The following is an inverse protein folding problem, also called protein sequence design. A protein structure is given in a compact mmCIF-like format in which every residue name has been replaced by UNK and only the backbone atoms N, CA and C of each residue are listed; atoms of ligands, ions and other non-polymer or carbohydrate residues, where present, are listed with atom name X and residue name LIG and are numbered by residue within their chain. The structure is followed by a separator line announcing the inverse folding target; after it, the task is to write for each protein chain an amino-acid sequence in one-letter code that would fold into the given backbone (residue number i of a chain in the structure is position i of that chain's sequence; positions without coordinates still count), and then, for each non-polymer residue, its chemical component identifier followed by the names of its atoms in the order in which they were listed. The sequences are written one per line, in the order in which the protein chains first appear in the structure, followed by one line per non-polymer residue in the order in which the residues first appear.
data_IF_807401207378
#
_entry.id   IF_807401207378
#
_cell.length_a   1.000
_cell.length_b   1.000
_cell.length_c   1.000
_cell.angle_alpha   90.00
_cell.angle_beta   90.00
_cell.angle_gamma   90.00
#
_symmetry.space_group_name_H-M   'P 1'
#
loop_
_entity.id
_entity.type
_entity.pdbx_description
1 polymer ?
#
# COMPACT_ATOMS: atom_id res chain seq x y z
N UNK A 1 -17.57 -40.29 19.58
CA UNK A 1 -16.36 -40.11 19.92
C UNK A 1 -15.60 -39.39 18.77
N UNK A 2 -15.24 -38.41 19.26
CA UNK A 2 -14.74 -37.28 18.07
C UNK A 2 -12.82 -37.51 18.48
N UNK A 3 -12.68 -37.59 19.80
CA UNK A 3 -11.17 -37.52 20.31
C UNK A 3 -10.22 -37.73 19.26
N UNK A 4 -10.26 -39.43 19.07
CA UNK A 4 -9.57 -39.94 17.96
C UNK A 4 -8.99 -39.61 16.74
N UNK A 5 -9.63 -39.06 16.31
CA UNK A 5 -9.28 -38.40 14.83
C UNK A 5 -8.25 -37.10 15.24
N UNK A 6 -8.75 -36.28 15.52
CA UNK A 6 -7.65 -35.40 16.17
C UNK A 6 -6.46 -34.98 16.81
N UNK A 7 -6.30 -36.26 17.50
CA UNK A 7 -5.06 -36.48 17.94
C UNK A 7 -4.34 -37.07 16.70
N UNK A 8 -4.81 -37.84 16.14
CA UNK A 8 -3.28 -38.44 15.22
C UNK A 8 -3.48 -37.45 14.14
N UNK A 9 -4.22 -36.48 13.85
CA UNK A 9 -3.88 -35.26 12.74
C UNK A 9 -2.60 -34.59 13.41
N UNK A 10 -3.27 -34.18 14.34
CA UNK A 10 -1.59 -33.41 15.40
C UNK A 10 -0.54 -33.91 15.36
N UNK A 11 -0.85 -35.27 15.73
CA UNK A 11 0.95 -36.27 15.24
C UNK A 11 1.46 -36.23 14.37
N UNK A 12 0.42 -36.24 13.12
CA UNK A 12 1.08 -36.00 11.69
C UNK A 12 1.59 -34.80 11.40
N UNK A 13 0.88 -33.39 11.71
CA UNK A 13 1.35 -32.16 11.35
C UNK A 13 2.63 -31.69 12.42
N UNK A 14 2.73 -32.47 13.39
CA UNK A 14 4.22 -31.89 14.28
C UNK A 14 5.25 -33.07 13.79
N UNK A 15 4.83 -34.20 12.84
CA UNK A 15 5.98 -35.35 12.48
C UNK A 15 6.73 -33.99 11.20
N UNK A 16 5.51 -33.82 10.33
CA UNK A 16 6.16 -33.28 9.02
C UNK A 16 6.79 -31.84 9.39
N UNK A 17 6.43 -30.64 10.19
CA UNK A 17 6.73 -29.74 10.87
C UNK A 17 8.64 -30.21 11.31
N UNK A 18 8.61 -31.19 11.72
CA UNK A 18 10.31 -31.50 12.46
C UNK A 18 10.93 -32.44 11.31
N UNK A 19 10.13 -32.74 9.91
CA UNK A 19 10.99 -33.29 9.36
C UNK A 19 11.25 -32.02 8.69
N UNK A 20 10.72 -31.21 8.01
CA UNK A 20 11.21 -30.08 7.32
C UNK A 20 12.08 -28.77 8.49
N UNK A 21 12.06 -29.05 9.88
CA UNK A 21 13.38 -28.63 10.22
C UNK A 21 14.49 -28.61 10.19
N UNK A 22 14.68 -30.09 9.75
CA UNK A 22 15.81 -31.11 9.46
C UNK A 22 16.22 -30.64 8.20
N UNK A 23 15.31 -30.78 7.41
CA UNK A 23 15.63 -30.32 5.55
C UNK A 23 16.37 -28.50 5.96
N UNK A 24 15.58 -27.80 6.24
CA UNK A 24 15.88 -26.06 6.17
C UNK A 24 17.26 -26.32 7.28
N UNK A 25 17.89 -27.29 8.06
CA UNK A 25 19.02 -27.22 8.80
C UNK A 25 19.72 -27.49 7.91
N UNK A 26 20.07 -28.66 7.41
CA UNK A 26 20.80 -29.23 6.48
C UNK A 26 21.25 -28.14 5.30
N UNK A 27 20.37 -27.42 4.66
CA UNK A 27 20.24 -26.25 3.69
C UNK A 27 21.30 -25.34 4.23
N UNK A 28 20.93 -24.76 5.52
CA UNK A 28 21.44 -23.79 5.99
C UNK A 28 23.15 -23.91 6.38
N UNK A 29 22.78 -25.41 6.59
CA UNK A 29 24.76 -25.90 6.81
C UNK A 29 25.37 -26.06 5.73
N UNK A 30 24.64 -26.19 5.02
CA UNK A 30 25.45 -26.43 2.95
C UNK A 30 25.67 -24.73 2.71
N UNK A 31 24.83 -24.08 2.92
CA UNK A 31 24.61 -23.07 2.34
C UNK A 31 25.97 -21.98 3.00
N UNK A 32 25.87 -22.32 4.66
CA UNK A 32 26.99 -21.67 5.15
C UNK A 32 28.79 -22.39 4.89
N UNK A 33 28.31 -23.56 4.56
CA UNK A 33 29.95 -24.35 4.21
C UNK A 33 30.57 -23.34 2.81
N UNK A 34 29.44 -23.17 2.09
CA UNK A 34 30.43 -22.20 0.64
C UNK A 34 29.92 -20.66 0.92
N UNK A 35 30.00 -20.11 2.13
CA UNK A 35 29.95 -18.70 2.33
C UNK A 35 28.27 -17.84 1.73
N UNK A 36 27.65 -18.95 1.51
CA UNK A 36 26.60 -17.97 1.29
C UNK A 36 25.54 -17.84 2.21
N UNK A 37 25.17 -17.02 2.46
CA UNK A 37 23.77 -16.38 3.04
C UNK A 37 22.52 -16.78 2.94
N UNK A 38 21.39 -17.34 3.62
CA UNK A 38 20.31 -17.26 2.78
C UNK A 38 19.38 -16.42 2.08
N UNK A 39 19.65 -15.14 2.38
CA UNK A 39 19.50 -13.41 1.71
C UNK A 39 20.34 -13.37 0.39
N UNK A 40 21.56 -13.96 0.59
CA UNK A 40 22.02 -13.87 -0.54
C UNK A 40 21.79 -14.99 -1.82
N UNK A 41 21.65 -16.32 -1.22
CA UNK A 41 21.05 -17.59 -2.00
C UNK A 41 19.96 -16.91 -2.70
N UNK A 42 18.38 -16.15 -1.79
CA UNK A 42 17.51 -15.88 -2.07
C UNK A 42 17.66 -14.64 -3.16
N UNK A 43 18.61 -13.62 -2.73
CA UNK A 43 19.03 -12.49 -3.73
C UNK A 43 19.42 -12.96 -5.32
N UNK A 44 19.79 -14.13 -5.66
CA UNK A 44 20.45 -14.45 -6.70
C UNK A 44 19.45 -15.44 -6.99
N UNK A 45 18.55 -15.88 -6.57
CA UNK A 45 16.99 -16.54 -7.48
C UNK A 45 16.26 -15.58 -7.78
N UNK A 46 16.55 -14.26 -7.02
CA UNK A 46 15.60 -13.05 -7.38
C UNK A 46 15.94 -12.00 -8.46
N UNK A 47 17.07 -12.07 -8.54
CA UNK A 47 17.86 -11.10 -8.76
C UNK A 47 17.25 -10.69 -10.72
N UNK A 48 16.87 -9.59 -11.18
CA UNK A 48 16.62 -8.90 -12.28
C UNK A 48 17.77 -9.46 -13.08
N UNK A 49 19.02 -9.12 -12.69
CA UNK A 49 20.62 -9.50 -13.62
C UNK A 49 20.64 -10.82 -14.08
N UNK A 50 19.70 -12.02 -13.65
CA UNK A 50 20.06 -13.25 -13.63
C UNK A 50 18.52 -13.61 -14.61
N UNK A 51 18.07 -12.68 -15.42
CA UNK A 51 17.01 -12.61 -16.54
C UNK A 51 17.70 -13.95 -17.35
N UNK A 52 17.23 -15.16 -17.48
CA UNK A 52 17.79 -15.69 -18.62
C UNK A 52 18.87 -16.75 -18.09
N UNK A 53 18.77 -16.98 -16.75
CA UNK A 53 19.85 -17.93 -16.09
C UNK A 53 18.19 -19.61 -15.81
N UNK A 54 19.21 -20.09 -15.59
CA UNK A 54 18.31 -21.36 -14.91
C UNK A 54 17.43 -21.08 -13.74
N UNK A 55 17.26 -20.04 -13.17
CA UNK A 55 16.01 -19.48 -11.84
C UNK A 55 14.97 -19.19 -12.85
N UNK A 56 15.17 -19.11 -14.37
CA UNK A 56 13.99 -18.17 -14.82
C UNK A 56 12.49 -18.79 -14.72
N UNK A 57 12.44 -20.25 -14.68
CA UNK A 57 11.33 -20.78 -14.24
C UNK A 57 10.76 -20.70 -12.48
N UNK A 58 11.78 -20.49 -11.83
CA UNK A 58 11.88 -20.60 -10.34
C UNK A 58 11.04 -19.44 -10.35
N UNK A 59 11.71 -18.20 -10.89
CA UNK A 59 10.97 -16.79 -10.81
C UNK A 59 9.18 -16.96 -11.40
N UNK A 60 9.24 -17.37 -12.90
CA UNK A 60 7.73 -17.23 -13.42
C UNK A 60 6.85 -18.07 -12.46
N UNK A 61 7.04 -18.86 -11.32
CA UNK A 61 5.95 -19.72 -10.96
C UNK A 61 6.00 -18.60 -9.35
N UNK A 62 6.95 -18.42 -8.66
CA UNK A 62 7.20 -17.35 -7.47
C UNK A 62 6.18 -16.25 -7.93
N UNK A 63 6.48 -15.49 -8.93
CA UNK A 63 5.71 -13.77 -9.08
C UNK A 63 4.51 -14.23 -9.93
N UNK A 64 4.02 -15.74 -10.35
CA UNK A 64 3.06 -15.62 -11.03
C UNK A 64 1.38 -15.31 -10.24
N UNK A 65 0.75 -14.21 -11.22
CA UNK A 65 -0.04 -14.31 -10.46
C UNK A 65 -1.34 -14.73 -9.38
N UNK A 66 -1.10 -15.76 -10.27
CA UNK A 66 -2.48 -16.98 -9.69
C UNK A 66 -1.67 -17.86 -8.23
N UNK A 67 -0.61 -17.76 -8.03
CA UNK A 67 0.66 -18.04 -7.34
C UNK A 67 0.25 -17.46 -5.69
N UNK A 68 0.00 -17.60 -4.28
CA UNK A 68 0.07 -16.64 -3.35
C UNK A 68 1.62 -16.98 -2.28
N UNK A 69 2.29 -17.61 -2.78
CA UNK A 69 3.25 -18.22 -2.30
C UNK A 69 4.05 -16.80 -1.74
N UNK A 70 4.67 -15.89 -2.79
CA UNK A 70 5.33 -14.19 -2.43
C UNK A 70 4.79 -13.61 -1.49
N UNK A 71 3.10 -13.45 -1.28
CA UNK A 71 1.91 -13.05 -0.61
C UNK A 71 2.55 -13.87 0.66
N UNK A 72 2.28 -15.33 1.05
CA UNK A 72 2.30 -15.87 1.94
C UNK A 72 4.24 -15.86 2.51
N UNK A 73 4.82 -15.37 1.95
CA UNK A 73 6.14 -14.94 2.42
C UNK A 73 5.96 -13.86 3.09
N UNK A 74 5.93 -12.85 2.49
CA UNK A 74 5.49 -11.57 2.85
C UNK A 74 4.55 -11.10 4.42
N UNK A 75 3.40 -11.92 4.24
CA UNK A 75 2.76 -12.48 5.63
C UNK A 75 3.68 -12.57 6.86
N UNK A 76 4.28 -13.82 6.37
CA UNK A 76 5.37 -14.59 7.58
C UNK A 76 6.43 -13.14 8.21
N UNK A 77 6.44 -12.48 6.89
CA UNK A 77 7.51 -11.44 7.64
C UNK A 77 6.73 -10.23 8.32
N UNK A 78 5.73 -9.96 7.82
CA UNK A 78 4.78 -9.30 8.57
C UNK A 78 4.47 -9.29 9.56
N UNK A 79 4.48 -10.77 10.38
CA UNK A 79 3.27 -11.36 11.08
C UNK A 79 5.05 -11.73 12.18
N UNK A 80 5.86 -11.35 12.07
CA UNK A 80 7.18 -11.49 12.89
C UNK A 80 7.72 -10.30 13.18
N UNK A 81 7.40 -10.09 14.73
CA UNK A 81 7.35 -8.51 15.32
C UNK A 81 8.98 -7.91 14.84
N UNK A 82 9.76 -8.40 14.87
CA UNK A 82 11.51 -8.18 14.68
C UNK A 82 10.96 -7.75 13.24
N UNK A 83 11.27 -8.66 12.33
CA UNK A 83 10.91 -8.33 10.91
C UNK A 83 9.80 -7.29 10.31
N UNK A 84 8.67 -7.25 11.22
CA UNK A 84 7.58 -6.17 10.87
C UNK A 84 8.50 -5.17 11.05
N UNK A 85 8.84 -4.33 12.23
CA UNK A 85 9.74 -3.34 11.91
C UNK A 85 10.50 -2.44 10.76
N UNK A 86 11.18 -3.60 10.38
CA UNK A 86 12.02 -3.63 9.58
C UNK A 86 11.89 -3.11 8.37
N UNK A 87 10.58 -4.28 8.27
CA UNK A 87 9.71 -4.01 6.45
C UNK A 87 8.75 -3.00 6.56
N UNK A 88 8.24 -2.17 8.17
CA UNK A 88 7.60 -0.83 8.09
C UNK A 88 9.06 -0.08 7.58
N UNK A 89 9.85 0.06 8.22
CA UNK A 89 11.05 0.81 7.82
C UNK A 89 11.37 0.91 6.48
N UNK A 90 11.35 -0.03 6.26
CA UNK A 90 11.58 -0.26 4.30
C UNK A 90 10.48 0.40 3.68
N UNK A 91 8.95 -0.20 4.05
CA UNK A 91 7.53 0.05 3.35
C UNK A 91 7.77 1.33 2.97
N UNK A 92 7.53 2.25 4.18
CA UNK A 92 7.09 3.54 4.51
C UNK A 92 7.27 4.42 3.18
N UNK A 93 8.45 4.90 2.89
CA UNK A 93 9.59 5.78 1.68
C UNK A 93 8.26 5.11 0.63
N UNK A 94 8.45 3.69 0.53
CA UNK A 94 7.98 3.05 -1.14
C UNK A 94 6.47 3.84 -0.91
N UNK A 95 5.46 3.38 0.20
CA UNK A 95 3.79 4.05 0.50
C UNK A 95 4.04 5.15 0.23
N UNK A 96 4.75 6.14 0.89
CA UNK A 96 4.42 7.13 0.61
C UNK A 96 4.94 8.16 -0.64
N UNK A 97 5.50 7.54 -1.56
CA UNK A 97 6.42 7.79 -2.73
C UNK A 97 4.56 7.59 -3.78
N UNK A 98 4.23 6.21 -3.52
CA UNK A 98 2.95 5.81 -3.79
C UNK A 98 1.76 6.73 -3.68
N UNK A 99 1.45 6.91 -2.68
CA UNK A 99 0.15 7.91 -2.63
C UNK A 99 0.63 9.37 -2.71
N UNK A 100 2.06 9.84 -3.39
CA UNK A 100 1.89 11.40 -3.19
C UNK A 100 1.80 11.12 -5.05
N UNK A 101 2.20 10.15 -5.68
CA UNK A 101 2.24 9.49 -7.09
C UNK A 101 0.64 9.79 -7.22
N UNK A 102 -0.14 9.04 -6.75
CA UNK A 102 -1.16 9.08 -7.01
C UNK A 102 -2.08 10.23 -6.63
N UNK A 103 -1.66 10.51 -5.77
CA UNK A 103 -2.20 12.24 -5.77
C UNK A 103 -2.08 13.08 -7.09
N UNK A 104 -0.57 13.34 -7.08
CA UNK A 104 -0.42 13.94 -8.45
C UNK A 104 -1.15 13.76 -9.61
N UNK A 105 -1.15 12.64 -10.06
CA UNK A 105 -1.87 11.88 -11.13
C UNK A 105 -3.58 12.17 -10.69
N UNK A 106 -4.15 12.31 -9.42
CA UNK A 106 -5.16 12.63 -9.52
C UNK A 106 -5.68 14.68 -9.71
N UNK A 107 -4.69 15.01 -9.28
CA UNK A 107 -4.17 16.66 -9.35
C UNK A 107 -4.51 17.04 -10.67
N UNK A 108 -3.44 16.54 -11.49
CA UNK A 108 -3.25 16.34 -12.97
C UNK A 108 -4.25 16.57 -13.94
N UNK A 109 -5.01 15.43 -13.63
CA UNK A 109 -6.24 14.69 -14.17
C UNK A 109 -7.47 15.79 -13.91
N UNK A 110 -7.49 16.15 -12.49
CA UNK A 110 -8.28 17.44 -12.29
C UNK A 110 -8.45 18.73 -13.31
N UNK A 111 -6.91 19.01 -13.62
CA UNK A 111 -7.27 20.38 -14.32
C UNK A 111 -7.54 20.45 -15.34
N UNK A 112 -8.40 19.31 -16.16
CA UNK A 112 -9.49 19.61 -17.02
C UNK A 112 -10.61 19.99 -16.66
N UNK A 113 -10.88 20.42 -15.78
CA UNK A 113 -12.05 20.43 -14.68
C UNK A 113 -11.86 21.66 -14.53
N UNK A 114 -10.87 22.28 -14.26
CA UNK A 114 -10.57 23.49 -13.42
C UNK A 114 -10.13 24.55 -14.51
N UNK A 115 -9.57 24.39 -15.87
CA UNK A 115 -8.86 24.53 -16.53
C UNK A 115 -10.02 25.64 -17.42
N UNK A 116 -10.17 26.81 -17.77
CA UNK A 116 -10.60 27.30 -18.28
C UNK A 116 -9.92 28.65 -19.23
N UNK A 117 -10.28 28.66 -20.29
CA UNK A 117 -9.51 29.64 -21.38
C UNK A 117 -9.92 31.67 -21.00
N UNK A 118 -9.60 32.36 -21.31
CA UNK A 118 -9.98 33.24 -21.08
C UNK A 118 -10.97 34.11 -22.18
N UNK A 119 -11.01 33.39 -23.02
CA UNK A 119 -11.99 33.50 -23.91
C UNK A 119 -13.50 32.88 -23.43
N UNK A 120 -13.46 32.46 -22.51
CA UNK A 120 -14.69 30.82 -21.96
C UNK A 120 -15.21 31.98 -20.43
N UNK A 121 -14.60 32.86 -19.77
CA UNK A 121 -15.33 33.97 -18.88
C UNK A 121 -15.76 34.54 -19.02
N UNK A 122 -17.07 34.54 -19.84
CA UNK A 122 -18.05 35.39 -19.69
C UNK A 122 -18.71 35.88 -18.13
N UNK A 123 -19.34 37.39 -18.53
CA UNK A 123 -19.98 37.35 -17.19
C UNK A 123 -21.37 36.58 -16.74
N UNK A 124 -22.13 36.07 -17.68
CA UNK A 124 -23.00 35.01 -17.33
C UNK A 124 -22.22 33.34 -16.40
N UNK A 125 -20.74 33.24 -17.37
CA UNK A 125 -20.16 32.57 -16.84
C UNK A 125 -20.14 32.33 -15.50
N UNK A 126 -19.45 33.83 -14.36
CA UNK A 126 -19.00 34.41 -13.66
C UNK A 126 -20.43 34.39 -12.35
N UNK A 127 -21.47 34.46 -13.23
CA UNK A 127 -22.98 34.36 -12.28
C UNK A 127 -23.52 33.26 -12.20
N UNK A 128 -22.65 32.02 -13.06
CA UNK A 128 -23.42 30.77 -12.82
C UNK A 128 -22.37 29.19 -12.13
N UNK A 129 -21.20 30.22 -12.20
CA UNK A 129 -19.57 29.22 -12.12
C UNK A 129 -19.72 29.03 -10.28
N UNK A 130 -20.04 27.92 -9.69
CA UNK A 130 -20.01 27.69 -8.28
C UNK A 130 -19.33 26.59 -7.69
N UNK A 131 -18.05 26.78 -7.12
CA UNK A 131 -16.97 26.37 -6.89
C UNK A 131 -17.54 25.16 -5.67
N UNK A 132 -18.30 25.30 -5.80
CA UNK A 132 -18.82 24.42 -4.44
C UNK A 132 -19.64 23.23 -4.76
N UNK A 133 -20.20 23.23 -6.45
CA UNK A 133 -20.65 22.20 -6.92
C UNK A 133 -19.77 21.60 -7.33
N UNK A 134 -18.23 22.04 -8.11
CA UNK A 134 -17.15 21.18 -8.17
C UNK A 134 -16.22 20.82 -6.86
N UNK A 135 -16.52 21.11 -6.16
CA UNK A 135 -15.59 20.31 -5.00
C UNK A 135 -17.00 19.72 -3.87
N UNK A 136 -18.19 19.75 -4.24
CA UNK A 136 -19.20 19.20 -3.68
C UNK A 136 -18.42 17.68 -3.15
N UNK A 137 -19.08 16.73 -2.35
CA UNK A 137 -18.62 15.61 -1.63
C UNK A 137 -18.36 14.89 -3.11
N UNK A 138 -19.62 14.62 -3.61
CA UNK A 138 -19.20 13.52 -4.61
C UNK A 138 -18.33 13.65 -5.78
N UNK A 139 -18.41 15.27 -6.11
CA UNK A 139 -16.91 15.43 -6.89
C UNK A 139 -15.86 15.23 -6.77
N UNK A 140 -15.20 15.30 -5.45
CA UNK A 140 -14.05 15.35 -4.26
C UNK A 140 -13.77 14.10 -4.59
N UNK A 141 -14.75 12.98 -3.89
CA UNK A 141 -14.82 11.46 -3.81
C UNK A 141 -14.54 11.12 -5.41
N UNK A 142 -15.01 11.86 -6.48
CA UNK A 142 -14.64 11.14 -8.06
C UNK A 142 -13.54 11.80 -8.23
N UNK A 143 -13.19 12.82 -8.58
CA UNK A 143 -11.72 13.13 -8.92
C UNK A 143 -10.92 12.85 -8.22
N UNK A 144 -11.08 12.86 -6.92
CA UNK A 144 -9.92 12.82 -6.15
C UNK A 144 -9.98 11.97 -4.36
N UNK A 145 -10.08 10.80 -5.09
CA UNK A 145 -10.13 9.63 -3.91
C UNK A 145 -9.45 9.45 -2.83
N UNK A 146 -8.08 9.14 -3.11
CA UNK A 146 -6.89 9.30 -2.47
C UNK A 146 -6.52 10.40 -1.55
N UNK A 147 -6.47 11.90 -2.01
CA UNK A 147 -6.71 12.62 -1.70
C UNK A 147 -7.61 12.80 -0.77
N UNK A 148 -8.96 12.75 -0.49
CA UNK A 148 -10.53 12.27 -0.11
C UNK A 148 -9.71 11.74 1.17
N UNK A 149 -9.65 10.63 1.03
CA UNK A 149 -8.95 9.76 2.16
C UNK A 149 -8.22 9.75 2.48
N UNK A 150 -7.01 10.97 2.58
CA UNK A 150 -6.17 11.18 3.28
C UNK A 150 -6.65 12.01 4.12
N UNK A 151 -7.20 13.34 3.54
CA UNK A 151 -8.21 14.46 4.39
C UNK A 151 -9.11 13.82 5.37
N UNK A 152 -9.80 12.82 5.59
CA UNK A 152 -10.81 11.98 6.36
C UNK A 152 -9.64 11.23 7.08
N UNK A 153 -8.52 10.89 6.79
CA UNK A 153 -7.97 9.85 7.91
C UNK A 153 -7.27 11.40 8.61
N UNK A 154 -6.85 12.09 8.24
CA UNK A 154 -6.15 13.52 8.83
C UNK A 154 -7.08 14.09 10.15
N UNK A 155 -8.56 14.58 9.61
CA UNK A 155 -9.69 15.05 10.17
C UNK A 155 -9.91 13.87 11.15
N UNK A 156 -9.45 12.56 10.76
CA UNK A 156 -10.08 11.58 12.27
C UNK A 156 -8.88 11.92 13.44
N UNK A 157 -9.58 12.55 14.49
CA UNK A 157 -8.69 12.55 15.40
C UNK A 157 -9.06 11.08 16.01
N UNK A 158 -7.86 10.67 16.77
CA UNK A 158 -8.11 9.30 17.54
C UNK A 158 -9.14 9.82 18.97
N UNK A 159 -9.47 11.58 19.62
CA UNK A 159 -10.13 11.53 20.20
C UNK A 159 -11.58 11.63 20.10
N UNK A 160 -11.70 11.78 18.54
CA UNK A 160 -13.23 11.80 18.29
C UNK A 160 -13.99 11.16 17.99
N UNK A 161 -14.17 9.79 18.58
CA UNK A 161 -15.07 8.81 19.14
C UNK A 161 -16.16 9.53 20.11
N UNK A 162 -15.44 10.32 20.84
CA UNK A 162 -16.39 11.52 21.75
C UNK A 162 -16.99 13.04 21.31
N UNK A 163 -16.49 13.21 20.11
CA UNK A 163 -16.70 14.82 18.89
C UNK A 163 -17.37 13.95 18.10
N UNK A 164 -18.76 14.25 17.74
CA UNK A 164 -18.96 14.17 16.25
C UNK A 164 -18.50 13.78 15.30
N UNK A 165 -18.44 12.99 14.57
CA UNK A 165 -17.71 12.53 13.03
C UNK A 165 -17.94 13.73 12.38
N UNK A 166 -16.60 13.84 11.74
CA UNK A 166 -16.38 15.33 11.46
C UNK A 166 -16.43 14.72 9.59
N UNK A 167 -17.12 15.03 9.11
CA UNK A 167 -17.33 14.48 7.46
C UNK A 167 -16.66 15.20 6.61
N UNK A 168 -16.05 14.33 5.38
CA UNK A 168 -15.45 15.72 4.75
C UNK A 168 -16.07 16.76 4.03
N UNK A 169 -16.66 17.42 4.38
CA UNK A 169 -17.47 18.48 3.88
C UNK A 169 -17.26 19.90 5.28
N UNK A 170 -16.53 19.35 6.81
CA UNK A 170 -15.93 20.03 7.75
C UNK A 170 -14.54 20.34 7.27
N UNK A 171 -14.38 19.44 6.77
CA UNK A 171 -12.82 19.70 5.88
C UNK A 171 -12.34 20.94 4.58
N UNK A 172 -13.73 20.49 3.72
CA UNK A 172 -13.84 21.40 2.65
C UNK A 172 -13.86 22.71 3.48
N UNK A 173 -14.45 22.94 4.43
CA UNK A 173 -14.92 24.56 5.06
C UNK A 173 -13.65 24.77 5.39
N UNK A 174 -12.76 23.90 6.25
CA UNK A 174 -11.46 24.16 6.53
C UNK A 174 -10.37 24.44 5.54
N UNK A 175 -10.49 23.82 4.51
CA UNK A 175 -9.58 23.87 2.93
C UNK A 175 -9.57 25.19 2.51
N UNK A 176 -10.70 25.78 2.37
CA UNK A 176 -10.81 27.26 1.51
C UNK A 176 -9.84 28.27 2.75
N UNK A 177 -9.57 27.59 4.13
CA UNK A 177 -8.40 28.60 4.69
C UNK A 177 -6.90 28.37 4.36
N UNK A 178 -6.60 27.29 3.80
CA UNK A 178 -5.65 26.74 3.27
C UNK A 178 -5.06 27.24 1.92
N UNK A 179 -6.28 27.23 1.22
CA UNK A 179 -6.00 27.58 -0.66
C UNK A 179 -5.81 29.12 -0.43
N UNK A 180 -6.31 29.93 0.76
CA UNK A 180 -6.47 31.50 0.80
C UNK A 180 -4.95 31.92 0.94
N UNK A 181 -4.15 30.90 1.95
CA UNK A 181 -3.32 30.85 2.51
C UNK A 181 -1.97 31.27 1.16
N UNK A 182 -2.43 30.13 0.18
CA UNK A 182 -1.35 29.53 -0.77
C UNK A 182 -1.00 30.56 -1.78
N UNK A 183 -2.42 31.72 -1.98
CA UNK A 183 -2.34 33.13 -2.55
C UNK A 183 -1.55 34.35 -1.88
N UNK A 184 -1.11 33.81 -1.04
CA UNK A 184 -0.50 35.12 -0.02
C UNK A 184 1.36 34.45 -0.48
N UNK A 185 1.79 33.53 -1.15
CA UNK A 185 3.05 33.51 -1.35
C UNK A 185 3.45 32.99 -2.75
N UNK A 186 2.84 34.50 -3.39
CA UNK A 186 3.53 34.45 -5.12
C UNK A 186 3.12 35.90 -5.61
#
# INVERSE_FOLDING_TARGET
MPGQSQAKAAEFEAQSASVLQQKVKKTLDFLSSIDLTPLDFFSALVSPRNSGSVFTDFQKHLFRSSSKRFEGLLDLLWSHPKANEKFMNWMYPCGLRLVLDHVYDEMDNAKEHFSMTSSLVTPEFLSSWNIQDVLSAVNMTRLFPTWSRILEAATQSKKAEKNHIRTPELASSQTVFIVHNIDCIV
#
